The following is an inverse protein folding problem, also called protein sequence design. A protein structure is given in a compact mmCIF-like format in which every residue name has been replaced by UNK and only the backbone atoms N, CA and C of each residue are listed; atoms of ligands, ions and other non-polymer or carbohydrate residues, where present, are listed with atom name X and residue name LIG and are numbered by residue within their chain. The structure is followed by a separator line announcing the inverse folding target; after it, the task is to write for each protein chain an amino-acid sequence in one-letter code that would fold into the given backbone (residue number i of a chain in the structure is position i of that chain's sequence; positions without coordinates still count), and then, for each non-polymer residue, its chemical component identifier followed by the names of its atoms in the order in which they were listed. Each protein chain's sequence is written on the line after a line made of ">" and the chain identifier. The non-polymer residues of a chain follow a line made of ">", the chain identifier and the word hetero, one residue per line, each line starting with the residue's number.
data_IF_992414763370
#
_entry.id   IF_992414763370
#
_cell.length_a   1.000
_cell.length_b   1.000
_cell.length_c   1.000
_cell.angle_alpha   90.00
_cell.angle_beta   90.00
_cell.angle_gamma   90.00
#
_symmetry.space_group_name_H-M   'P 1'
#
loop_
_entity.id
_entity.type
_entity.pdbx_description
1 polymer ?
#
# COMPACT_ATOMS: atom_id res chain seq x y z
N UNK A 1 -43.90 -48.82 7.61
CA UNK A 1 -45.02 -49.02 9.23
C UNK A 1 -44.72 -50.54 9.72
N UNK A 2 -45.10 -50.59 10.76
CA UNK A 2 -46.10 -50.03 11.76
C UNK A 2 -45.34 -49.36 13.20
N UNK A 3 -45.72 -48.42 13.84
CA UNK A 3 -46.62 -47.59 14.93
C UNK A 3 -45.95 -48.21 16.44
N UNK A 4 -46.03 -46.68 16.97
CA UNK A 4 -46.39 -45.98 17.77
C UNK A 4 -47.12 -46.64 19.08
N UNK A 5 -47.09 -46.05 20.10
CA UNK A 5 -48.42 -45.19 21.27
C UNK A 5 -47.76 -44.91 22.50
N UNK A 6 -47.76 -43.48 23.07
CA UNK A 6 -48.88 -42.99 24.21
C UNK A 6 -48.57 -43.42 25.47
N UNK A 7 -48.78 -42.55 26.35
CA UNK A 7 -49.44 -41.12 26.22
C UNK A 7 -49.21 -40.44 27.85
N UNK A 8 -49.51 -39.65 28.16
CA UNK A 8 -49.95 -38.74 29.55
C UNK A 8 -48.52 -38.54 30.22
N UNK A 9 -48.93 -37.33 31.32
CA UNK A 9 -50.07 -36.22 31.40
C UNK A 9 -50.20 -35.82 32.80
N UNK A 10 -50.22 -34.55 32.83
CA UNK A 10 -50.49 -33.88 34.05
C UNK A 10 -49.53 -32.21 34.07
N UNK A 11 -50.64 -31.15 34.23
CA UNK A 11 -50.65 -29.87 34.08
C UNK A 11 -51.36 -29.69 35.57
N UNK A 12 -51.05 -28.58 36.30
CA UNK A 12 -51.99 -27.81 37.12
C UNK A 12 -51.00 -26.34 37.10
N UNK A 13 -51.25 -25.40 36.30
CA UNK A 13 -51.95 -23.78 36.68
C UNK A 13 -51.37 -23.55 37.74
N UNK A 14 -50.56 -22.34 37.69
CA UNK A 14 -51.18 -20.59 38.01
C UNK A 14 -49.77 -19.91 37.88
N UNK A 15 -49.83 -18.71 37.67
CA UNK A 15 -50.60 -17.29 37.60
C UNK A 15 -50.14 -16.44 36.44
N UNK A 16 -50.72 -15.41 35.68
CA UNK A 16 -50.60 -14.67 35.44
C UNK A 16 -49.11 -13.56 35.41
N UNK A 17 -49.05 -13.04 33.85
CA UNK A 17 -48.61 -11.44 33.92
C UNK A 17 -47.65 -10.91 32.94
N UNK A 18 -47.97 -10.31 32.29
CA UNK A 18 -46.61 -9.54 31.18
C UNK A 18 -45.70 -10.12 30.14
N UNK A 19 -46.45 -9.76 28.79
CA UNK A 19 -45.75 -9.90 27.68
C UNK A 19 -44.56 -8.94 27.61
N UNK A 20 -43.56 -9.27 27.72
CA UNK A 20 -42.08 -8.15 27.18
C UNK A 20 -41.53 -8.64 25.83
N UNK A 21 -41.57 -7.88 25.23
CA UNK A 21 -40.89 -8.40 24.01
C UNK A 21 -39.65 -8.64 23.68
N UNK A 22 -39.14 -9.72 23.66
CA UNK A 22 -37.84 -10.38 23.30
C UNK A 22 -37.28 -9.73 22.28
N UNK A 23 -36.85 -8.71 22.94
CA UNK A 23 -35.34 -7.68 22.23
C UNK A 23 -33.74 -8.48 22.20
N UNK A 24 -33.67 -9.64 21.60
CA UNK A 24 -32.34 -10.20 21.89
C UNK A 24 -31.09 -9.51 21.34
N UNK A 25 -29.94 -9.03 21.93
CA UNK A 25 -29.67 -7.97 21.90
C UNK A 25 -28.43 -9.14 20.65
N UNK A 26 -28.16 -7.99 19.86
CA UNK A 26 -27.29 -8.31 19.00
C UNK A 26 -25.83 -8.32 19.19
N UNK A 27 -25.22 -9.65 19.02
CA UNK A 27 -23.34 -9.66 19.42
C UNK A 27 -22.94 -9.08 18.30
N UNK A 28 -21.79 -8.47 19.25
CA UNK A 28 -21.22 -7.05 18.15
C UNK A 28 -19.61 -7.64 18.16
N UNK A 29 -19.65 -8.91 18.05
CA UNK A 29 -18.12 -9.12 18.05
C UNK A 29 -17.29 -9.74 16.34
N UNK A 30 -16.61 -8.88 15.88
CA UNK A 30 -16.20 -8.80 14.78
C UNK A 30 -16.73 -7.87 13.62
N UNK A 31 -15.56 -6.48 13.81
CA UNK A 31 -15.51 -5.56 12.83
C UNK A 31 -14.57 -4.66 13.20
N UNK A 32 -13.36 -5.22 13.05
CA UNK A 32 -12.39 -4.30 13.29
C UNK A 32 -11.69 -4.27 11.47
N UNK A 33 -12.01 -3.42 11.28
CA UNK A 33 -11.52 -2.64 9.64
C UNK A 33 -11.52 -0.96 9.95
N UNK A 34 -10.48 -0.26 10.19
CA UNK A 34 -10.88 1.69 10.65
C UNK A 34 -10.96 2.36 8.74
N UNK A 35 -12.31 2.97 9.46
CA UNK A 35 -12.46 4.17 8.70
C UNK A 35 -13.43 5.08 9.32
N UNK A 36 -12.55 5.81 10.32
CA UNK A 36 -13.02 6.94 11.17
C UNK A 36 -11.48 7.53 11.80
N UNK A 37 -11.35 8.81 11.63
CA UNK A 37 -10.30 9.71 12.08
C UNK A 37 -10.14 9.37 13.77
N UNK A 38 -8.86 8.24 13.87
CA UNK A 38 -8.54 8.34 15.39
C UNK A 38 -7.41 8.95 15.41
N UNK A 39 -7.19 10.01 16.36
CA UNK A 39 -6.06 10.08 16.72
C UNK A 39 -5.31 9.05 17.49
N UNK A 40 -4.64 8.06 17.50
CA UNK A 40 -3.50 6.82 17.35
C UNK A 40 -3.74 7.06 19.25
N UNK A 41 -4.08 6.56 19.71
CA UNK A 41 -4.26 6.36 21.41
C UNK A 41 -3.83 5.14 21.34
N UNK A 42 -2.56 5.28 21.96
CA UNK A 42 -1.37 4.22 22.65
C UNK A 42 -1.67 2.71 22.11
N UNK A 43 -0.38 2.73 21.41
CA UNK A 43 0.05 1.28 22.38
C UNK A 43 2.03 1.99 22.85
N UNK A 44 1.77 1.82 23.83
CA UNK A 44 3.21 2.17 24.56
C UNK A 44 3.42 0.57 24.04
N UNK A 45 5.01 0.36 23.67
CA UNK A 45 4.99 -1.21 23.57
C UNK A 45 6.02 -0.90 24.91
N UNK A 46 5.94 -1.97 25.95
CA UNK A 46 6.24 -2.35 27.11
C UNK A 46 7.52 -1.81 26.94
N UNK A 47 7.97 -1.12 28.01
CA UNK A 47 9.82 -0.49 28.23
C UNK A 47 10.66 -1.68 28.25
N UNK A 48 11.11 -1.73 26.96
CA UNK A 48 13.09 -2.66 26.99
C UNK A 48 13.89 -1.69 28.21
N UNK A 49 13.88 -2.07 29.37
CA UNK A 49 15.08 -2.21 30.32
C UNK A 49 16.21 -2.85 29.28
N UNK A 50 17.23 -1.95 28.84
CA UNK A 50 18.30 -2.23 28.70
C UNK A 50 19.54 -1.25 29.15
N UNK A 51 19.77 -1.69 30.58
CA UNK A 51 21.26 -1.20 30.67
C UNK A 51 21.96 -2.33 30.11
N UNK A 52 22.63 -2.41 29.00
CA UNK A 52 23.37 -3.19 28.86
C UNK A 52 24.70 -2.16 27.86
N UNK A 53 26.18 -2.41 28.51
CA UNK A 53 27.02 -1.81 28.03
C UNK A 53 27.50 -2.07 26.42
N UNK A 54 28.39 -0.84 25.98
CA UNK A 54 27.77 -1.02 23.84
C UNK A 54 28.36 -2.45 23.45
N UNK A 55 29.64 -2.58 24.86
CA UNK A 55 29.93 -4.49 24.10
C UNK A 55 28.69 -5.14 23.70
N UNK A 56 27.91 -5.59 24.09
CA UNK A 56 26.70 -6.28 23.48
C UNK A 56 25.76 -5.95 22.43
N UNK A 57 25.57 -4.61 22.22
CA UNK A 57 25.41 -4.61 21.36
C UNK A 57 26.32 -4.68 19.86
N UNK A 58 27.15 -4.19 19.68
CA UNK A 58 28.33 -4.57 18.83
C UNK A 58 28.36 -6.22 18.57
N UNK A 59 28.23 -7.04 19.37
CA UNK A 59 28.61 -8.43 19.57
C UNK A 59 27.45 -9.06 18.98
N UNK A 60 26.24 -8.65 18.77
CA UNK A 60 24.52 -8.81 18.41
C UNK A 60 24.72 -8.09 16.66
N UNK A 61 25.58 -7.08 16.80
CA UNK A 61 25.72 -6.85 14.97
C UNK A 61 26.62 -7.98 14.54
N UNK A 62 27.47 -8.09 14.77
CA UNK A 62 28.54 -9.12 14.30
C UNK A 62 27.90 -10.31 14.05
N UNK A 63 27.22 -10.88 15.22
CA UNK A 63 26.37 -12.03 14.72
C UNK A 63 24.98 -12.23 13.74
N UNK A 64 24.67 -10.83 13.69
CA UNK A 64 23.66 -10.77 12.66
C UNK A 64 24.25 -11.15 11.73
N UNK A 65 25.72 -10.23 11.56
CA UNK A 65 25.97 -10.11 10.05
C UNK A 65 26.86 -11.11 9.47
N UNK A 66 27.20 -12.24 10.81
CA UNK A 66 27.41 -13.56 10.42
C UNK A 66 26.51 -14.61 9.91
N UNK A 67 25.37 -14.62 10.33
CA UNK A 67 23.93 -14.96 9.56
C UNK A 67 23.77 -14.72 8.36
N UNK A 68 23.72 -13.14 8.37
CA UNK A 68 23.34 -12.61 6.78
C UNK A 68 24.57 -13.33 5.66
N UNK A 69 25.54 -13.22 6.24
CA UNK A 69 26.86 -13.88 5.02
C UNK A 69 26.78 -15.34 5.03
N UNK A 70 26.11 -16.14 5.39
CA UNK A 70 25.71 -17.64 5.42
C UNK A 70 24.17 -17.36 4.61
N UNK A 71 23.03 -16.93 4.98
CA UNK A 71 22.28 -16.26 3.85
C UNK A 71 22.45 -16.69 2.63
N UNK A 72 23.51 -15.11 2.33
CA UNK A 72 24.31 -14.94 1.35
C UNK A 72 24.90 -16.43 0.33
N UNK A 73 25.52 -16.94 0.83
CA UNK A 73 26.06 -18.14 0.32
C UNK A 73 25.07 -19.12 0.17
N UNK A 74 23.84 -19.09 1.00
CA UNK A 74 22.81 -19.95 0.89
C UNK A 74 22.17 -19.79 -0.49
N UNK A 75 22.39 -18.58 -0.98
CA UNK A 75 21.50 -18.48 -2.36
C UNK A 75 22.06 -18.67 -3.60
N UNK A 76 23.48 -19.16 -3.56
CA UNK A 76 24.48 -20.41 -4.28
C UNK A 76 24.18 -21.84 -4.14
N UNK A 77 22.84 -22.31 -3.32
CA UNK A 77 22.78 -23.74 -2.88
C UNK A 77 21.60 -24.88 -3.71
N UNK A 78 22.40 -25.80 -4.19
CA UNK A 78 21.87 -26.56 -5.31
C UNK A 78 19.84 -26.53 -5.04
N UNK A 79 19.39 -26.36 -4.15
CA UNK A 79 18.15 -27.05 -3.62
C UNK A 79 17.75 -25.56 -3.65
N UNK A 80 16.36 -25.35 -4.38
CA UNK A 80 15.87 -23.62 -5.03
C UNK A 80 15.44 -23.54 -3.78
N UNK A 81 14.46 -24.62 -3.01
CA UNK A 81 13.85 -24.27 -1.55
C UNK A 81 14.92 -23.29 -0.71
N UNK A 82 15.79 -23.77 -0.86
CA UNK A 82 17.02 -23.49 0.54
C UNK A 82 17.54 -21.28 -0.19
N UNK A 83 18.03 -21.79 -1.27
CA UNK A 83 17.96 -20.52 -1.52
C UNK A 83 16.95 -19.44 -1.97
N UNK A 84 15.47 -19.98 -1.89
CA UNK A 84 14.17 -18.93 -1.80
C UNK A 84 14.54 -18.93 -0.69
N UNK A 85 14.39 -19.82 0.60
CA UNK A 85 14.28 -19.02 2.08
C UNK A 85 15.42 -18.44 2.48
N UNK A 86 16.64 -18.58 1.87
CA UNK A 86 17.53 -17.74 2.00
C UNK A 86 17.26 -16.08 1.78
N UNK A 87 17.05 -15.81 0.31
CA UNK A 87 16.48 -14.93 -0.12
C UNK A 87 15.38 -14.02 0.70
N UNK A 88 14.21 -14.46 1.11
CA UNK A 88 13.55 -14.54 2.21
C UNK A 88 13.98 -13.92 3.60
N UNK A 89 14.92 -14.26 4.10
CA UNK A 89 15.92 -14.27 4.97
C UNK A 89 16.64 -12.89 5.11
N UNK A 90 16.98 -12.83 3.98
CA UNK A 90 17.67 -11.40 3.65
C UNK A 90 16.77 -10.76 3.24
N UNK A 91 15.59 -10.45 2.65
CA UNK A 91 14.52 -9.93 2.92
C UNK A 91 14.00 -9.50 3.90
N UNK A 92 13.83 -10.02 4.93
CA UNK A 92 13.49 -10.00 6.21
C UNK A 92 14.21 -9.01 6.78
N UNK A 93 15.45 -9.18 6.85
CA UNK A 93 16.66 -8.69 7.73
C UNK A 93 16.66 -7.06 7.03
N UNK A 94 16.56 -7.14 5.81
CA UNK A 94 16.59 -5.58 5.09
C UNK A 94 15.40 -4.84 5.38
N UNK A 95 14.37 -5.75 5.61
CA UNK A 95 13.21 -4.62 6.11
C UNK A 95 13.01 -4.12 7.13
N UNK A 96 13.70 -4.89 8.30
CA UNK A 96 13.86 -4.94 9.85
C UNK A 96 15.10 -3.51 10.46
N UNK A 97 15.83 -3.67 9.72
CA UNK A 97 17.39 -3.16 9.83
C UNK A 97 17.47 -2.35 8.79
N UNK A 98 18.35 -1.42 9.13
CA UNK A 98 19.37 -0.45 8.19
C UNK A 98 20.85 -1.25 7.82
N UNK A 99 20.87 -1.83 6.70
CA UNK A 99 22.42 -2.46 6.73
C UNK A 99 23.13 -2.20 5.86
N UNK A 100 23.67 -0.63 5.98
CA UNK A 100 24.25 0.25 4.52
C UNK A 100 25.48 -0.70 4.51
N UNK A 101 26.08 -0.18 5.31
CA UNK A 101 27.93 -0.28 4.46
C UNK A 101 27.60 -2.22 5.12
N UNK A 102 27.22 -3.11 5.11
CA UNK A 102 26.97 -4.73 5.27
C UNK A 102 26.51 -4.80 3.73
N UNK A 103 25.84 -3.77 2.91
CA UNK A 103 25.23 -3.98 1.58
C UNK A 103 26.19 -3.36 0.81
N UNK A 104 26.80 -2.40 1.38
CA UNK A 104 27.50 -1.23 0.13
C UNK A 104 28.98 -2.23 -0.50
N UNK A 105 29.40 -3.16 0.87
CA UNK A 105 30.69 -4.23 0.87
C UNK A 105 30.34 -5.33 -0.25
N UNK A 106 28.92 -5.54 0.05
CA UNK A 106 28.90 -7.09 -1.20
C UNK A 106 27.96 -6.56 -2.12
N UNK A 107 27.96 -5.02 -2.06
CA UNK A 107 27.04 -4.93 -3.52
C UNK A 107 26.77 -5.91 -4.85
N UNK A 108 27.98 -6.54 -5.17
CA UNK A 108 28.41 -6.94 -6.39
C UNK A 108 27.84 -8.58 -6.55
N UNK A 109 28.02 -9.16 -4.89
CA UNK A 109 27.82 -10.29 -4.67
C UNK A 109 26.51 -10.72 -4.37
N UNK A 110 25.63 -9.74 -3.83
CA UNK A 110 24.08 -9.95 -3.36
C UNK A 110 23.55 -9.61 -5.02
N UNK A 111 23.78 -8.84 -5.67
CA UNK A 111 23.50 -8.44 -7.08
C UNK A 111 23.36 -9.40 -8.22
N UNK A 112 24.67 -10.58 -7.71
CA UNK A 112 25.27 -11.52 -9.13
C UNK A 112 24.17 -12.84 -8.80
N UNK A 113 23.71 -12.85 -7.29
CA UNK A 113 22.86 -13.62 -6.33
C UNK A 113 21.40 -13.54 -7.01
N UNK A 114 21.15 -12.18 -7.04
CA UNK A 114 19.87 -11.67 -7.59
C UNK A 114 19.44 -12.33 -8.90
N UNK A 115 20.44 -11.72 -9.93
CA UNK A 115 20.59 -12.18 -11.49
C UNK A 115 20.41 -13.22 -11.37
N UNK A 116 20.85 -14.31 -11.10
CA UNK A 116 21.02 -15.82 -11.17
C UNK A 116 19.57 -16.12 -10.43
N UNK A 117 19.06 -16.50 -9.47
CA UNK A 117 18.16 -16.58 -9.14
C UNK A 117 16.78 -15.75 -10.22
N UNK A 118 16.84 -14.72 -10.12
CA UNK A 118 16.02 -14.54 -11.37
C UNK A 118 15.77 -14.47 -12.79
N UNK A 119 17.31 -15.57 -12.86
CA UNK A 119 17.01 -15.99 -14.12
C UNK A 119 17.07 -17.37 -14.48
N UNK A 120 17.33 -18.18 -13.24
CA UNK A 120 16.94 -19.58 -13.80
C UNK A 120 16.21 -19.81 -12.32
N UNK A 121 15.78 -19.07 -11.62
CA UNK A 121 14.67 -19.68 -10.47
C UNK A 121 13.84 -20.02 -10.85
N UNK A 122 12.48 -20.70 -10.24
CA UNK A 122 11.12 -20.43 -10.47
C UNK A 122 10.52 -19.70 -9.73
N UNK A 123 9.01 -19.48 -10.21
CA UNK A 123 7.65 -18.51 -9.87
C UNK A 123 8.60 -17.62 -8.23
N UNK A 124 8.38 -19.12 -7.17
CA UNK A 124 8.68 -17.98 -5.80
C UNK A 124 10.02 -17.42 -5.70
N UNK A 125 11.11 -18.52 -6.14
CA UNK A 125 12.15 -17.72 -6.32
C UNK A 125 12.92 -16.09 -6.92
N UNK A 126 11.99 -16.17 -7.79
CA UNK A 126 12.22 -15.17 -8.70
C UNK A 126 11.20 -13.81 -8.06
N UNK A 127 10.29 -14.25 -7.35
CA UNK A 127 9.17 -13.37 -6.45
C UNK A 127 10.53 -12.89 -5.27
N UNK A 128 11.04 -13.81 -4.87
CA UNK A 128 11.61 -13.27 -3.71
C UNK A 128 13.32 -12.80 -3.68
N UNK A 129 13.86 -13.47 -5.24
CA UNK A 129 14.41 -12.59 -5.75
C UNK A 129 14.64 -10.94 -5.91
N UNK A 130 13.54 -10.25 -6.68
CA UNK A 130 13.09 -9.38 -7.54
C UNK A 130 12.73 -8.57 -6.05
N UNK A 131 11.80 -9.42 -5.21
CA UNK A 131 11.56 -8.63 -3.55
C UNK A 131 12.83 -7.85 -2.88
N UNK A 132 14.17 -8.50 -2.68
CA UNK A 132 15.10 -8.65 -2.45
C UNK A 132 15.58 -7.50 -3.53
N UNK A 133 15.57 -7.32 -4.53
CA UNK A 133 16.35 -6.40 -5.29
C UNK A 133 15.66 -4.61 -5.01
N UNK A 134 14.71 -4.54 -4.68
CA UNK A 134 13.62 -3.55 -4.42
C UNK A 134 14.26 -3.09 -2.70
N UNK A 135 14.41 -3.91 -2.33
CA UNK A 135 15.16 -3.98 -0.60
C UNK A 135 16.45 -2.99 -0.88
N UNK A 136 17.77 -4.12 -1.50
CA UNK A 136 18.90 -3.55 -2.24
C UNK A 136 18.93 -1.88 -2.48
N UNK A 137 18.05 -1.86 -3.25
CA UNK A 137 17.92 -0.15 -3.99
C UNK A 137 17.62 0.92 -3.01
N UNK A 138 16.67 0.27 -2.01
CA UNK A 138 16.08 1.21 -1.16
C UNK A 138 16.87 1.17 0.41
N UNK A 139 17.70 0.46 0.22
CA UNK A 139 19.06 0.71 1.46
C UNK A 139 20.17 1.14 0.69
N UNK A 140 20.74 1.28 -0.57
CA UNK A 140 21.47 1.86 -1.19
C UNK A 140 21.22 3.24 -1.30
N UNK A 141 19.79 3.51 -1.85
CA UNK A 141 19.67 4.72 -1.93
C UNK A 141 19.53 5.02 -3.47
N UNK A 142 19.50 6.24 -4.26
CA UNK A 142 19.48 6.97 -4.86
C UNK A 142 21.30 7.24 -4.97
N UNK A 143 22.18 6.70 -6.09
CA UNK A 143 23.32 6.92 -6.73
C UNK A 143 23.70 5.73 -7.49
N UNK A 144 25.25 5.66 -7.57
CA UNK A 144 25.78 4.86 -8.72
C UNK A 144 25.46 3.40 -8.34
N UNK A 145 25.46 3.33 -7.03
CA UNK A 145 25.76 1.86 -6.84
C UNK A 145 24.27 1.26 -6.73
N UNK A 146 23.19 1.68 -6.49
CA UNK A 146 21.91 1.61 -7.27
C UNK A 146 22.23 1.13 -8.81
N UNK A 147 22.05 2.00 -9.35
CA UNK A 147 22.14 2.36 -11.10
C UNK A 147 22.72 1.30 -11.42
N UNK A 148 23.65 0.46 -11.17
CA UNK A 148 24.55 -0.81 -11.49
C UNK A 148 24.09 -1.98 -11.10
N UNK A 149 23.19 -1.97 -9.79
CA UNK A 149 21.99 -3.12 -9.66
C UNK A 149 21.58 -3.09 -10.72
N UNK A 150 20.59 -1.80 -11.01
CA UNK A 150 19.40 -1.66 -11.55
C UNK A 150 20.07 -1.81 -13.25
N UNK A 151 20.90 -1.30 -13.55
CA UNK A 151 21.79 -1.79 -15.37
C UNK A 151 22.17 -3.22 -15.21
N UNK A 152 22.06 -4.22 -14.33
CA UNK A 152 22.35 -5.40 -14.42
C UNK A 152 20.88 -6.25 -14.17
N UNK A 153 20.13 -5.70 -13.56
CA UNK A 153 18.53 -6.32 -13.29
C UNK A 153 17.61 -6.16 -14.37
N UNK A 154 17.30 -4.90 -14.80
CA UNK A 154 16.43 -4.28 -15.55
C UNK A 154 16.61 -5.27 -17.01
N UNK A 155 16.93 -5.47 -17.81
CA UNK A 155 17.22 -6.48 -19.09
C UNK A 155 16.54 -7.62 -19.05
N UNK A 156 16.75 -8.01 -17.38
CA UNK A 156 16.30 -9.82 -17.14
C UNK A 156 14.82 -9.59 -16.72
N UNK A 157 15.00 -8.52 -15.98
CA UNK A 157 13.32 -8.81 -15.58
C UNK A 157 12.36 -7.74 -16.77
N UNK A 158 13.04 -6.72 -17.77
CA UNK A 158 11.90 -6.79 -18.79
C UNK A 158 11.83 -8.30 -19.89
N UNK A 159 12.49 -9.04 -19.84
CA UNK A 159 12.61 -9.81 -20.67
C UNK A 159 11.78 -10.95 -19.78
N UNK A 160 11.63 -11.33 -18.64
CA UNK A 160 10.59 -11.64 -17.68
C UNK A 160 9.32 -11.41 -18.16
N UNK A 161 8.96 -10.25 -18.02
CA UNK A 161 7.69 -9.36 -18.02
C UNK A 161 6.84 -9.58 -19.17
N UNK A 162 8.04 -9.45 -19.95
CA UNK A 162 7.51 -9.63 -21.94
C UNK A 162 6.81 -11.19 -22.09
N UNK A 163 7.93 -11.88 -21.48
CA UNK A 163 7.90 -13.62 -21.56
C UNK A 163 6.25 -14.08 -21.36
N UNK A 164 5.20 -14.38 -22.61
CA UNK A 164 4.17 -14.51 -22.11
C UNK A 164 3.74 -16.17 -21.44
N UNK A 165 5.14 -16.50 -21.42
CA UNK A 165 5.43 -18.43 -20.90
C UNK A 165 5.64 -18.23 -19.84
N UNK A 166 6.28 -17.49 -19.15
CA UNK A 166 6.48 -17.11 -18.01
C UNK A 166 5.61 -17.06 -16.81
N UNK A 167 5.70 -17.43 -15.31
CA UNK A 167 4.44 -17.64 -14.45
C UNK A 167 3.88 -15.86 -14.24
N UNK A 168 2.67 -15.70 -14.38
CA UNK A 168 2.11 -14.44 -13.53
C UNK A 168 2.85 -14.29 -12.66
N UNK A 169 3.27 -14.98 -11.75
CA UNK A 169 3.80 -14.50 -10.51
C UNK A 169 5.18 -13.44 -10.69
N UNK A 170 6.15 -14.25 -11.69
CA UNK A 170 6.65 -13.98 -11.96
C UNK A 170 7.09 -12.50 -12.16
N UNK A 171 6.24 -12.34 -13.49
CA UNK A 171 5.96 -11.44 -14.23
C UNK A 171 5.38 -10.13 -13.40
N UNK A 172 4.30 -10.89 -12.75
CA UNK A 172 4.08 -9.41 -11.43
C UNK A 172 4.99 -9.23 -10.35
N UNK A 173 6.25 -9.92 -10.39
CA UNK A 173 7.41 -9.34 -9.08
C UNK A 173 8.32 -8.93 -10.20
N UNK A 174 8.86 -9.14 -11.05
CA UNK A 174 9.25 -8.22 -12.16
C UNK A 174 9.07 -6.81 -12.19
N UNK A 175 7.42 -6.64 -12.83
CA UNK A 175 6.75 -4.95 -12.75
C UNK A 175 6.91 -4.51 -11.51
N UNK A 176 7.10 -4.80 -10.45
CA UNK A 176 7.11 -3.70 -9.80
C UNK A 176 8.77 -3.56 -9.04
N UNK A 177 9.25 -4.71 -9.21
CA UNK A 177 10.42 -4.74 -9.00
C UNK A 177 11.40 -3.46 -10.15
N UNK A 178 10.81 -3.27 -11.53
CA UNK A 178 11.22 -2.47 -12.32
C UNK A 178 10.69 -1.42 -11.98
N UNK A 179 9.34 -1.22 -11.55
CA UNK A 179 8.92 0.50 -11.44
C UNK A 179 9.82 0.89 -9.93
N UNK A 180 10.20 0.37 -8.85
CA UNK A 180 10.63 0.47 -8.04
C UNK A 180 12.03 1.14 -8.11
N UNK A 181 13.15 0.01 -8.88
CA UNK A 181 14.49 -0.12 -8.79
C UNK A 181 15.08 1.35 -9.53
N UNK A 182 13.49 1.41 -10.91
CA UNK A 182 14.14 2.58 -12.08
C UNK A 182 13.35 3.80 -11.25
N UNK A 183 12.78 3.80 -10.59
CA UNK A 183 12.23 4.86 -9.54
C UNK A 183 13.47 5.32 -8.91
N UNK A 184 14.08 4.74 -7.98
CA UNK A 184 14.94 4.99 -6.83
C UNK A 184 16.40 4.68 -7.62
N UNK A 185 16.91 4.42 -9.00
CA UNK A 185 17.95 4.34 -8.90
C UNK A 185 18.51 4.62 -10.19
N UNK A 186 17.41 5.61 -11.22
CA UNK A 186 17.72 5.56 -12.87
C UNK A 186 17.91 7.35 -12.89
N UNK A 187 18.92 7.79 -13.14
CA UNK A 187 18.84 9.23 -13.54
C UNK A 187 19.42 9.26 -14.92
N UNK A 188 19.45 8.17 -16.01
CA UNK A 188 19.52 8.27 -17.25
C UNK A 188 18.28 8.22 -17.54
N UNK A 189 16.69 9.22 -18.26
CA UNK A 189 16.02 9.61 -18.82
C UNK A 189 15.83 8.34 -19.98
N UNK A 190 16.58 8.11 -20.85
CA UNK A 190 15.80 7.43 -21.53
C UNK A 190 15.69 5.83 -21.16
N UNK A 191 16.29 5.28 -19.73
CA UNK A 191 16.09 3.97 -19.38
C UNK A 191 14.90 4.13 -18.22
N UNK A 192 14.28 5.65 -17.73
CA UNK A 192 12.71 6.00 -17.45
C UNK A 192 11.80 5.66 -18.79
N UNK A 193 12.34 5.97 -19.88
CA UNK A 193 10.96 6.05 -20.75
C UNK A 193 11.19 4.74 -20.93
N UNK A 194 12.29 3.83 -21.43
CA UNK A 194 12.15 2.40 -21.89
C UNK A 194 11.11 1.75 -20.55
N UNK A 195 11.34 2.04 -19.43
CA UNK A 195 10.99 0.79 -18.55
C UNK A 195 8.87 0.98 -17.95
N UNK A 196 8.68 2.24 -18.91
CA UNK A 196 7.34 3.15 -18.70
C UNK A 196 7.12 2.36 -20.34
N UNK A 197 7.49 2.58 -21.11
CA UNK A 197 6.72 1.55 -22.38
C UNK A 197 7.02 0.16 -21.96
N UNK A 198 8.07 -0.29 -21.77
CA UNK A 198 7.69 -1.74 -21.15
C UNK A 198 6.68 -2.37 -20.26
N UNK A 199 6.05 -1.43 -19.67
CA UNK A 199 4.73 -1.31 -18.84
C UNK A 199 3.69 -1.02 -19.35
N UNK A 200 3.68 -0.17 -20.22
CA UNK A 200 2.36 0.44 -20.94
C UNK A 200 1.97 -1.12 -21.76
N UNK A 201 3.00 -1.67 -22.19
CA UNK A 201 2.85 -2.89 -23.50
C UNK A 201 2.05 -4.11 -22.86
N UNK A 202 2.39 -3.98 -21.34
CA UNK A 202 1.67 -4.68 -20.27
C UNK A 202 0.44 -4.38 -19.56
N UNK A 203 0.20 -3.01 -19.48
CA UNK A 203 -1.36 -2.99 -19.03
C UNK A 203 -2.24 -2.50 -20.04
N UNK A 204 -2.13 -1.87 -21.02
CA UNK A 204 -2.46 -1.36 -22.24
C UNK A 204 -3.37 -2.46 -22.99
N UNK A 205 -2.81 -3.91 -22.92
CA UNK A 205 -3.44 -4.97 -23.20
C UNK A 205 -4.97 -5.12 -22.70
N UNK A 206 -5.10 -4.60 -21.08
CA UNK A 206 -6.38 -4.36 -20.10
C UNK A 206 -7.30 -3.14 -21.23
N UNK A 207 -6.87 -2.73 -22.29
CA UNK A 207 -8.02 -1.46 -22.75
C UNK A 207 -8.77 -2.15 -23.45
N UNK A 208 -8.78 -3.58 -24.05
CA UNK A 208 -9.20 -4.11 -25.38
C UNK A 208 -10.67 -4.42 -25.08
N UNK A 209 -11.20 -4.98 -23.85
CA UNK A 209 -12.09 -5.79 -23.28
C UNK A 209 -13.37 -5.34 -23.56
N UNK A 210 -13.86 -5.37 -24.98
CA UNK A 210 -15.16 -4.78 -25.43
C UNK A 210 -15.53 -5.95 -26.58
N UNK A 211 -14.87 -6.83 -26.93
CA UNK A 211 -15.38 -7.76 -28.37
C UNK A 211 -14.87 -9.30 -28.19
N UNK A 212 -13.86 -9.56 -27.32
CA UNK A 212 -13.55 -11.31 -26.93
C UNK A 212 -13.76 -11.97 -25.64
N UNK A 213 -15.14 -11.78 -25.89
CA UNK A 213 -16.23 -12.91 -24.24
C UNK A 213 -15.80 -14.41 -24.71
N UNK A 214 -14.71 -14.87 -24.95
CA UNK A 214 -14.37 -16.46 -24.30
C UNK A 214 -12.79 -16.34 -24.11
N UNK A 215 -12.95 -17.43 -23.04
CA UNK A 215 -11.68 -17.81 -22.18
C UNK A 215 -11.51 -17.30 -20.64
N UNK A 216 -11.67 -18.10 -19.62
CA UNK A 216 -11.05 -18.38 -18.67
C UNK A 216 -9.59 -17.95 -18.06
N UNK A 217 -9.07 -16.79 -18.71
CA UNK A 217 -7.77 -16.39 -18.67
C UNK A 217 -7.82 -15.05 -18.30
N UNK A 218 -8.83 -14.77 -17.52
CA UNK A 218 -9.40 -13.07 -17.18
C UNK A 218 -8.42 -12.55 -15.26
N UNK A 219 -8.78 -13.23 -14.92
CA UNK A 219 -8.28 -12.98 -13.47
C UNK A 219 -7.02 -12.73 -12.71
N UNK A 220 -6.09 -13.65 -13.18
CA UNK A 220 -4.48 -13.72 -13.50
C UNK A 220 -3.93 -13.24 -14.31
N UNK A 221 -4.06 -12.46 -15.32
CA UNK A 221 -3.65 -11.30 -16.36
C UNK A 221 -4.18 -10.20 -15.57
N UNK A 222 -5.29 -9.82 -15.01
CA UNK A 222 -5.60 -8.63 -14.63
C UNK A 222 -4.30 -8.54 -13.32
N UNK A 223 -4.62 -9.24 -12.12
CA UNK A 223 -3.34 -9.02 -11.62
C UNK A 223 -2.32 -8.64 -12.06
N UNK A 224 -1.81 -8.96 -13.03
CA UNK A 224 -0.40 -8.89 -13.90
C UNK A 224 -0.64 -7.34 -14.30
N UNK A 225 -1.91 -6.89 -14.96
CA UNK A 225 -2.00 -5.73 -15.64
C UNK A 225 -2.13 -4.63 -14.53
N UNK A 226 -2.88 -4.77 -13.26
CA UNK A 226 -2.75 -4.22 -11.90
C UNK A 226 -1.19 -3.70 -11.48
N UNK A 227 -0.47 -4.74 -11.54
CA UNK A 227 0.89 -4.20 -11.10
C UNK A 227 1.60 -3.67 -12.18
N UNK A 228 1.76 -3.60 -13.06
CA UNK A 228 2.45 -2.81 -14.23
C UNK A 228 1.63 -1.62 -14.36
N UNK A 229 0.51 -1.49 -14.23
CA UNK A 229 -0.27 -0.30 -14.01
C UNK A 229 0.13 0.70 -12.91
N UNK A 230 0.00 0.07 -11.79
CA UNK A 230 0.60 0.63 -10.36
C UNK A 230 2.15 1.58 -10.49
N UNK A 231 3.43 0.12 -11.31
CA UNK A 231 4.78 0.31 -11.30
C UNK A 231 4.92 1.63 -12.16
N UNK A 232 3.81 1.97 -13.24
CA UNK A 232 3.55 2.94 -14.55
C UNK A 232 3.48 4.14 -13.78
N UNK A 233 2.46 4.24 -12.86
CA UNK A 233 2.00 5.48 -12.14
C UNK A 233 2.89 5.79 -11.15
N UNK A 234 3.83 4.76 -10.18
CA UNK A 234 4.71 4.77 -9.56
C UNK A 234 5.94 6.15 -10.58
N UNK A 235 6.38 5.60 -12.00
CA UNK A 235 7.18 6.56 -12.63
C UNK A 235 6.70 7.01 -13.51
N UNK A 236 5.23 7.53 -13.20
CA UNK A 236 4.72 8.92 -13.63
C UNK A 236 5.01 10.31 -12.54
N UNK A 237 5.52 9.99 -11.01
CA UNK A 237 5.76 10.71 -10.03
C UNK A 237 6.76 11.58 -10.74
N UNK A 238 7.46 11.02 -10.95
CA UNK A 238 9.22 11.61 -11.09
C UNK A 238 9.62 11.86 -12.63
N UNK A 239 8.28 11.97 -13.47
CA UNK A 239 8.40 11.62 -14.93
C UNK A 239 8.54 13.29 -14.88
N UNK A 240 9.60 13.58 -16.20
CA UNK A 240 9.89 14.87 -16.65
C UNK A 240 8.21 15.44 -17.23
N UNK A 241 7.74 16.53 -16.94
CA UNK A 241 6.30 17.31 -17.35
C UNK A 241 5.89 17.27 -19.46
N UNK A 242 7.12 17.55 -19.96
CA UNK A 242 6.78 17.17 -21.45
C UNK A 242 6.01 15.79 -21.67
N UNK A 243 6.91 14.79 -20.83
CA UNK A 243 7.11 13.19 -21.24
C UNK A 243 5.12 13.07 -20.32
N UNK A 244 5.19 13.97 -19.05
CA UNK A 244 3.90 13.98 -18.26
C UNK A 244 2.68 13.79 -19.39
N UNK A 245 2.53 15.26 -20.22
CA UNK A 245 2.04 15.44 -20.81
C UNK A 245 1.38 14.64 -22.19
N UNK A 246 2.46 14.11 -23.02
CA UNK A 246 2.19 13.03 -23.73
C UNK A 246 1.38 11.70 -23.11
N UNK A 247 1.65 11.61 -22.13
CA UNK A 247 1.38 10.11 -21.45
C UNK A 247 -0.28 10.45 -21.47
N UNK A 248 -0.37 11.95 -20.60
CA UNK A 248 -1.99 12.25 -20.39
C UNK A 248 -2.96 12.04 -21.80
N UNK A 249 -2.00 12.77 -22.82
CA UNK A 249 -2.83 12.33 -23.98
C UNK A 249 -3.27 11.63 -24.46
N UNK A 250 -1.81 10.49 -24.39
CA UNK A 250 -2.33 8.82 -24.70
C UNK A 250 -3.21 8.10 -24.07
N UNK A 251 -3.46 8.27 -22.89
CA UNK A 251 -4.09 7.30 -21.97
C UNK A 251 -5.12 7.71 -21.46
N UNK A 252 -5.61 8.74 -20.80
CA UNK A 252 -6.29 9.52 -19.82
C UNK A 252 -7.86 9.15 -20.55
N UNK A 253 -8.20 9.48 -21.98
CA UNK A 253 -9.20 9.08 -22.32
C UNK A 253 -9.74 7.54 -22.42
N UNK A 254 -9.36 6.74 -21.80
CA UNK A 254 -9.06 5.89 -22.09
C UNK A 254 -9.30 4.37 -20.67
N UNK A 255 -8.52 5.33 -19.70
CA UNK A 255 -8.89 4.83 -17.91
C UNK A 255 -10.56 4.66 -17.75
N UNK A 256 -11.21 5.58 -18.76
CA UNK A 256 -12.59 4.91 -17.96
C UNK A 256 -13.04 3.45 -18.59
N UNK A 257 -12.46 2.50 -19.38
CA UNK A 257 -12.79 1.72 -19.72
C UNK A 257 -12.23 0.61 -18.76
N UNK A 258 -11.29 0.83 -18.09
CA UNK A 258 -10.55 -0.16 -16.84
C UNK A 258 -11.66 0.16 -15.60
N UNK A 259 -12.27 1.34 -15.41
CA UNK A 259 -13.28 1.79 -14.25
C UNK A 259 -14.81 0.63 -14.64
N UNK A 260 -14.85 0.01 -16.04
CA UNK A 260 -15.87 -0.97 -16.01
C UNK A 260 -15.35 -2.50 -15.99
N UNK A 261 -14.05 -2.51 -15.51
CA UNK A 261 -13.65 -3.77 -15.36
C UNK A 261 -14.16 -4.71 -14.14
N UNK A 262 -14.73 -6.26 -14.69
CA UNK A 262 -15.41 -6.93 -13.27
C UNK A 262 -14.15 -6.84 -11.80
N UNK A 263 -12.94 -7.04 -12.31
CA UNK A 263 -12.16 -7.17 -10.94
C UNK A 263 -12.41 -5.81 -10.07
N UNK A 264 -12.25 -5.42 -8.94
CA UNK A 264 -12.66 -4.53 -7.75
C UNK A 264 -11.10 -4.20 -7.69
N UNK A 265 -9.94 -4.76 -8.01
CA UNK A 265 -8.43 -4.22 -7.68
C UNK A 265 -8.29 -3.33 -9.11
N UNK A 266 -8.27 -3.75 -9.89
CA UNK A 266 -8.36 -3.17 -11.36
C UNK A 266 -8.96 -1.53 -11.38
N UNK A 267 -10.45 -2.07 -10.99
CA UNK A 267 -11.39 -0.30 -11.00
C UNK A 267 -10.79 0.49 -9.61
N UNK A 268 -10.22 0.04 -8.52
CA UNK A 268 -9.60 0.65 -7.76
C UNK A 268 -8.13 1.37 -8.18
N UNK A 269 -7.03 0.55 -8.63
CA UNK A 269 -5.76 0.69 -9.29
C UNK A 269 -6.26 1.74 -10.17
N UNK A 270 -7.22 2.17 -11.51
CA UNK A 270 -7.35 2.53 -12.08
C UNK A 270 -8.24 4.18 -11.79
N UNK A 271 -8.94 3.97 -10.64
CA UNK A 271 -9.86 5.31 -9.60
C UNK A 271 -8.22 6.30 -9.94
N UNK A 272 -7.59 4.85 -8.97
CA UNK A 272 -6.78 6.02 -8.01
C UNK A 272 -5.58 6.68 -9.48
N UNK A 273 -5.29 5.75 -9.95
CA UNK A 273 -4.42 6.37 -11.34
C UNK A 273 -5.12 7.49 -11.70
N UNK A 274 -6.01 7.64 -12.43
CA UNK A 274 -7.11 8.95 -12.81
C UNK A 274 -6.80 9.94 -12.36
N UNK A 275 -7.09 9.74 -10.94
CA UNK A 275 -6.54 11.10 -9.95
C UNK A 275 -5.82 11.37 -9.87
N UNK A 276 -4.44 10.73 -9.74
CA UNK A 276 -3.18 11.28 -9.92
C UNK A 276 -2.52 11.60 -10.98
N UNK A 277 -3.07 11.37 -12.68
CA UNK A 277 -3.58 11.83 -13.79
C UNK A 277 -3.91 13.11 -13.71
N UNK A 278 -5.27 13.43 -13.03
CA UNK A 278 -6.00 14.54 -13.27
C UNK A 278 -5.55 15.40 -12.35
N UNK A 279 -4.49 15.41 -11.27
CA UNK A 279 -3.72 16.25 -10.18
C UNK A 279 -2.49 16.45 -11.21
N UNK A 280 -1.48 15.57 -11.69
CA UNK A 280 -0.57 15.70 -12.77
C UNK A 280 -1.11 16.79 -13.64
N UNK A 281 -2.43 16.70 -14.39
CA UNK A 281 -3.05 17.76 -15.74
C UNK A 281 -2.99 18.53 -15.06
N UNK A 282 -3.67 18.65 -14.09
CA UNK A 282 -3.70 20.53 -13.38
C UNK A 282 -2.50 21.09 -13.21
N UNK A 283 -1.48 20.23 -12.54
CA UNK A 283 -0.32 21.00 -12.11
C UNK A 283 0.63 21.60 -13.07
N UNK A 284 0.28 20.76 -14.67
CA UNK A 284 0.95 21.05 -15.90
C UNK A 284 0.66 21.87 -16.72
N UNK A 285 -1.21 22.14 -16.28
CA UNK A 285 -1.78 23.16 -17.32
C UNK A 285 -3.11 24.00 -16.65
N UNK A 286 -2.77 24.70 -16.38
CA UNK A 286 -4.49 25.59 -14.89
C UNK A 286 -5.50 25.33 -15.63
N UNK A 287 -5.74 25.37 -16.55
CA UNK A 287 -6.74 25.53 -18.03
C UNK A 287 -7.07 24.29 -17.63
N UNK A 288 -6.37 23.15 -17.28
CA UNK A 288 -6.87 21.67 -17.83
C UNK A 288 -8.15 21.76 -17.74
N UNK A 289 -9.16 21.21 -19.06
CA UNK A 289 -10.14 20.38 -19.43
C UNK A 289 -10.54 18.77 -19.98
N UNK A 290 -11.08 18.45 -19.20
CA UNK A 290 -11.21 17.17 -19.79
C UNK A 290 -12.72 16.86 -20.35
N UNK A 291 -12.77 17.20 -21.54
CA UNK A 291 -14.09 16.77 -22.65
C UNK A 291 -15.71 16.10 -21.73
N UNK A 292 -15.33 14.68 -21.49
CA UNK A 292 -16.02 13.69 -20.97
C UNK A 292 -16.39 13.89 -19.42
N UNK A 293 -15.96 15.17 -19.14
CA UNK A 293 -16.10 15.13 -17.57
C UNK A 293 -17.44 15.00 -17.11
N UNK A 294 -18.55 14.91 -17.53
CA UNK A 294 -19.91 14.54 -16.82
C UNK A 294 -19.90 13.26 -16.99
N UNK A 295 -19.53 12.28 -18.34
CA UNK A 295 -19.42 10.73 -18.38
C UNK A 295 -18.41 9.90 -16.65
N UNK A 296 -17.39 10.59 -16.90
CA UNK A 296 -16.94 10.08 -15.94
C UNK A 296 -17.59 10.30 -14.50
N UNK A 297 -17.75 11.34 -14.55
CA UNK A 297 -18.14 11.43 -12.90
C UNK A 297 -19.47 10.90 -12.48
N UNK A 298 -20.10 10.75 -13.38
CA UNK A 298 -21.26 10.13 -13.80
C UNK A 298 -20.69 8.19 -12.71
N UNK A 299 -20.05 7.92 -13.51
CA UNK A 299 -19.03 6.89 -13.52
C UNK A 299 -18.26 6.51 -12.01
N UNK A 300 -17.63 7.58 -11.89
CA UNK A 300 -17.32 7.63 -10.41
C UNK A 300 -18.14 8.00 -9.44
N UNK A 301 -19.18 8.41 -9.42
CA UNK A 301 -20.39 8.56 -8.36
C UNK A 301 -21.08 7.08 -8.01
N UNK A 302 -21.17 6.16 -9.48
CA UNK A 302 -21.71 4.95 -9.39
C UNK A 302 -20.81 4.36 -8.63
N UNK A 303 -19.72 4.27 -8.61
CA UNK A 303 -18.85 3.20 -8.41
C UNK A 303 -18.29 3.19 -6.65
N UNK A 304 -18.73 5.13 -6.22
CA UNK A 304 -18.83 5.59 -4.68
C UNK A 304 -19.73 4.68 -3.85
N UNK A 305 -21.36 4.33 -4.48
CA UNK A 305 -22.36 4.29 -4.31
C UNK A 305 -21.97 2.92 -4.03
N UNK A 306 -21.60 1.92 -5.02
CA UNK A 306 -22.00 0.60 -5.55
C UNK A 306 -23.08 -0.12 -5.02
N UNK A 307 -24.18 -0.46 -5.09
CA UNK A 307 -24.77 -1.31 -4.94
C UNK A 307 -24.98 -2.33 -5.33
N UNK A 308 -24.33 -2.81 -5.98
CA UNK A 308 -24.23 -4.03 -6.63
C UNK A 308 -24.50 -5.59 -5.44
N UNK A 309 -25.43 -6.23 -5.32
CA UNK A 309 -25.61 -7.20 -4.19
C UNK A 309 -24.88 -7.98 -4.79
N UNK A 310 -24.36 -8.25 -5.80
CA UNK A 310 -23.37 -9.87 -6.18
C UNK A 310 -21.84 -9.27 -5.55
N UNK A 311 -21.39 -8.11 -5.24
CA UNK A 311 -20.36 -8.58 -5.18
C UNK A 311 -20.15 -8.50 -3.34
N UNK A 312 -18.91 -8.64 -2.93
CA UNK A 312 -18.62 -8.97 -1.85
C UNK A 312 -18.75 -7.88 -0.53
N UNK A 313 -19.33 -7.85 0.50
CA UNK A 313 -19.27 -6.67 1.25
C UNK A 313 -17.93 -6.17 1.77
N UNK A 314 -16.73 -6.76 1.61
CA UNK A 314 -15.53 -5.91 1.90
C UNK A 314 -15.38 -5.18 0.82
N UNK A 315 -15.16 -6.29 -0.43
CA UNK A 315 -15.12 -5.32 -2.07
C UNK A 315 -15.87 -3.96 -1.64
N UNK A 316 -16.84 -3.88 -1.55
CA UNK A 316 -17.62 -2.60 -1.90
C UNK A 316 -17.53 -1.31 -1.18
N UNK A 317 -17.11 -2.05 0.63
CA UNK A 317 -16.87 -1.22 1.30
C UNK A 317 -15.64 -0.51 1.10
N UNK A 318 -14.43 -1.62 0.70
CA UNK A 318 -13.09 -1.02 0.34
C UNK A 318 -13.08 0.39 -0.95
N UNK A 319 -14.31 -0.58 -1.94
CA UNK A 319 -14.72 0.47 -3.30
C UNK A 319 -15.02 1.80 -3.20
N UNK A 320 -16.30 1.65 -2.12
CA UNK A 320 -17.13 2.90 -1.94
C UNK A 320 -16.52 4.28 -1.42
N UNK A 321 -14.79 3.66 -0.79
CA UNK A 321 -14.18 4.68 0.31
C UNK A 321 -13.36 5.03 -0.67
N UNK A 322 -12.51 4.06 -1.71
CA UNK A 322 -11.56 4.76 -2.77
C UNK A 322 -12.46 5.58 -3.94
N UNK A 323 -13.68 5.46 -3.99
CA UNK A 323 -14.04 6.01 -4.87
C UNK A 323 -14.82 7.25 -4.67
N UNK A 324 -15.35 7.45 -3.29
CA UNK A 324 -15.06 8.88 -2.68
C UNK A 324 -14.28 9.39 -2.91
N UNK A 325 -13.31 8.87 -2.36
CA UNK A 325 -11.91 10.37 -2.52
C UNK A 325 -11.41 10.57 -4.17
N UNK A 326 -11.31 9.65 -4.67
CA UNK A 326 -11.41 9.35 -6.42
C UNK A 326 -12.41 10.73 -6.90
N UNK A 327 -13.73 10.44 -6.55
CA UNK A 327 -14.64 11.23 -7.18
C UNK A 327 -14.33 12.80 -6.75
N UNK A 328 -14.05 13.18 -5.21
CA UNK A 328 -13.81 14.26 -4.65
C UNK A 328 -12.56 14.89 -5.78
N UNK A 329 -11.45 13.92 -5.87
CA UNK A 329 -10.52 14.59 -6.41
C UNK A 329 -10.49 14.74 -7.80
N UNK A 330 -11.51 14.35 -8.41
CA UNK A 330 -11.91 14.76 -9.80
C UNK A 330 -12.94 16.04 -9.67
N UNK A 331 -13.18 15.93 -9.44
CA UNK A 331 -14.42 17.24 -9.45
C UNK A 331 -14.39 18.08 -8.36
N UNK A 332 -13.70 18.22 -7.48
CA UNK A 332 -13.18 19.34 -6.54
C UNK A 332 -11.54 19.76 -6.34
N UNK A 333 -11.15 18.83 -6.68
CA UNK A 333 -9.22 19.26 -6.59
C UNK A 333 -8.73 18.77 -5.32
N UNK A 334 -9.89 18.31 -4.45
CA UNK A 334 -9.35 18.20 -3.64
C UNK A 334 -8.37 16.47 -2.87
N UNK A 335 -7.70 16.32 -1.65
CA UNK A 335 -7.26 15.34 -1.19
C UNK A 335 -7.48 15.05 0.67
N UNK A 336 -7.96 14.26 0.77
CA UNK A 336 -8.13 14.24 2.31
C UNK A 336 -6.63 13.75 2.55
N UNK A 337 -6.11 14.77 3.69
CA UNK A 337 -5.44 14.63 3.84
C UNK A 337 -5.09 13.48 4.83
N UNK A 338 -3.80 12.78 4.67
CA UNK A 338 -3.40 11.46 5.55
C UNK A 338 -2.39 11.89 6.55
N UNK A 339 -2.32 11.53 8.23
CA UNK A 339 -1.49 11.77 8.79
C UNK A 339 -0.48 10.16 9.26
N UNK A 340 0.63 9.90 8.64
CA UNK A 340 1.74 9.18 8.74
C UNK A 340 2.61 9.25 10.46
N UNK A 341 2.26 8.66 11.60
CA UNK A 341 2.97 8.93 12.42
C UNK A 341 4.23 7.86 13.02
N UNK A 342 5.37 8.24 12.90
CA UNK A 342 6.47 7.74 13.43
C UNK A 342 7.50 7.83 14.17
N UNK A 343 7.76 7.07 15.59
CA UNK A 343 8.14 7.52 16.30
C UNK A 343 7.86 9.25 16.93
N UNK A 344 8.39 9.96 17.17
CA UNK A 344 8.30 11.61 17.48
C UNK A 344 7.52 12.15 16.24
N UNK A 345 8.27 11.58 15.04
CA UNK A 345 7.52 12.49 13.61
C UNK A 345 6.23 12.25 13.00
N UNK A 346 6.05 13.54 12.28
CA UNK A 346 4.61 13.16 11.36
C UNK A 346 4.48 13.47 10.14
N UNK A 347 4.13 12.90 9.17
CA UNK A 347 4.34 13.03 8.04
C UNK A 347 2.89 13.13 7.61
N UNK A 348 2.61 13.97 6.67
CA UNK A 348 1.20 14.09 5.92
C UNK A 348 1.42 13.68 4.55
N UNK A 349 0.43 13.08 3.99
CA UNK A 349 0.01 12.78 2.54
C UNK A 349 -1.15 13.37 2.77
N UNK A 350 -0.76 14.30 1.37
CA UNK A 350 -1.81 15.47 0.71
C UNK A 350 -2.04 15.92 -0.36
N UNK A 351 -1.47 14.65 -1.60
CA UNK A 351 -1.50 14.75 -2.42
C UNK A 351 -1.13 13.14 -3.00
N UNK A 352 -2.16 12.91 -4.56
CA UNK A 352 -2.25 11.89 -4.93
C UNK A 352 -0.68 10.84 -5.36
N UNK A 353 0.32 11.84 -5.68
CA UNK A 353 2.04 11.44 -5.99
C UNK A 353 2.37 11.00 -5.21
N UNK A 354 1.98 12.21 -3.76
CA UNK A 354 2.93 11.24 -2.47
C UNK A 354 2.30 9.72 -2.16
N UNK A 355 0.72 9.94 -1.89
CA UNK A 355 -0.36 8.68 -1.55
C UNK A 355 0.37 7.28 -2.63
N UNK A 356 0.56 7.63 -3.55
CA UNK A 356 1.21 6.65 -4.67
C UNK A 356 2.52 6.09 -4.57
N UNK A 357 3.72 6.83 -3.97
CA UNK A 357 4.83 6.80 -3.76
C UNK A 357 5.06 6.20 -2.35
N UNK A 358 3.92 6.48 -1.25
CA UNK A 358 3.69 5.94 0.20
C UNK A 358 3.62 4.79 -0.30
N UNK A 359 1.97 4.15 -0.96
CA UNK A 359 1.93 2.69 -0.90
C UNK A 359 3.05 2.06 -1.71
N UNK A 360 3.66 2.64 -2.46
CA UNK A 360 4.44 1.50 -3.09
C UNK A 360 5.57 1.54 -1.81
N UNK A 361 5.99 2.42 -1.37
CA UNK A 361 7.55 1.80 -0.12
C UNK A 361 6.61 1.05 1.57
N UNK A 362 5.48 1.52 1.05
CA UNK A 362 4.86 0.54 2.89
C UNK A 362 4.35 -0.94 2.07
N UNK A 363 4.23 -1.28 0.74
CA UNK A 363 4.11 -2.72 0.32
C UNK A 363 5.34 -3.55 0.18
N UNK A 364 6.42 -2.77 -0.02
CA UNK A 364 7.79 -3.24 -0.23
C UNK A 364 8.55 -3.30 1.73
N UNK A 365 8.51 -2.64 2.22
CA UNK A 365 8.79 -2.56 3.36
C UNK A 365 7.70 -3.30 4.80
N UNK A 366 6.69 -3.40 4.25
CA UNK A 366 5.61 -3.44 5.34
C UNK A 366 5.80 -2.90 6.55
N UNK A 367 6.09 -3.49 7.76
CA UNK A 367 6.05 -3.79 9.30
C UNK A 367 7.67 -2.57 9.23
N UNK A 368 8.63 -2.98 8.25
CA UNK A 368 9.48 -1.76 8.43
C UNK A 368 9.30 -0.57 8.05
N UNK A 369 8.16 0.21 7.36
CA UNK A 369 8.27 1.48 6.81
C UNK A 369 8.22 2.26 8.04
N UNK A 370 7.28 2.14 9.08
CA UNK A 370 8.14 2.79 10.42
C UNK A 370 9.44 3.06 10.67
N UNK A 371 10.12 2.64 10.83
CA UNK A 371 11.57 2.36 11.43
C UNK A 371 12.39 3.22 9.63
N UNK A 372 12.11 2.65 8.78
CA UNK A 372 12.84 3.26 7.23
C UNK A 372 12.28 5.07 7.01
N UNK A 373 10.96 5.47 7.73
CA UNK A 373 10.72 6.57 7.70
C UNK A 373 11.64 7.62 8.44
N UNK A 374 12.03 6.49 9.86
CA UNK A 374 12.93 7.43 10.82
C UNK A 374 14.16 7.73 10.30
N UNK A 375 14.91 6.49 9.66
CA UNK A 375 16.31 6.79 9.47
C UNK A 375 16.94 6.10 8.60
N UNK A 376 16.29 5.68 7.39
CA UNK A 376 16.50 5.44 5.95
C UNK A 376 16.80 6.83 4.72
N UNK A 377 18.23 7.22 4.82
CA UNK A 377 18.13 8.42 4.22
C UNK A 377 17.23 8.46 2.43
N UNK A 378 17.26 7.45 2.13
CA UNK A 378 16.06 7.86 0.78
C UNK A 378 14.65 7.76 1.28
N UNK A 379 14.60 7.19 1.19
CA UNK A 379 12.91 7.75 2.18
C UNK A 379 12.79 9.41 2.75
N UNK A 380 13.77 9.77 3.75
CA UNK A 380 13.69 10.69 3.88
C UNK A 380 13.84 11.81 3.19
N UNK A 381 14.37 11.57 1.70
CA UNK A 381 14.30 12.51 0.87
C UNK A 381 13.44 12.14 0.22
N UNK A 382 12.96 11.10 -0.48
CA UNK A 382 11.70 11.25 -1.18
C UNK A 382 10.30 11.72 -0.27
N UNK A 383 10.76 11.60 1.01
CA UNK A 383 9.42 12.61 1.46
C UNK A 383 9.27 14.09 2.11
N UNK A 384 10.31 14.50 2.18
CA UNK A 384 11.11 15.75 2.24
C UNK A 384 11.28 16.04 4.23
N UNK A 385 11.17 14.77 4.68
CA UNK A 385 11.21 14.43 6.35
C UNK A 385 12.47 15.50 6.48
N UNK A 386 14.01 15.52 6.06
CA UNK A 386 14.85 16.23 6.76
C UNK A 386 15.72 14.98 7.34
N UNK A 387 16.78 15.50 8.07
CA UNK A 387 18.08 14.16 8.03
C UNK A 387 17.37 13.25 9.57
N UNK A 388 17.61 12.30 9.46
CA UNK A 388 17.24 11.19 10.61
C UNK A 388 17.47 12.36 11.75
N UNK A 389 16.33 12.12 12.70
CA UNK A 389 16.72 12.44 14.14
C UNK A 389 17.56 11.75 14.92
N UNK A 390 18.77 12.51 15.25
CA UNK A 390 19.61 10.99 16.22
C UNK A 390 18.96 11.58 17.55
N UNK A 391 17.83 11.61 18.10
CA UNK A 391 17.42 11.17 19.84
C UNK A 391 17.77 10.12 20.56
N UNK A 392 18.54 10.23 21.54
CA UNK A 392 19.19 9.39 22.65
C UNK A 392 17.48 9.10 23.34
N UNK A 393 17.52 7.98 24.32
CA UNK A 393 16.54 7.72 24.81
C UNK A 393 16.38 8.81 25.98
N UNK A 394 16.83 9.40 26.80
CA UNK A 394 16.60 11.07 27.28
C UNK A 394 16.01 11.45 26.70
N UNK A 395 16.57 12.29 25.58
CA UNK A 395 15.68 13.53 24.77
C UNK A 395 14.31 12.54 24.15
N UNK A 396 13.96 11.28 23.69
CA UNK A 396 12.55 10.71 23.65
C UNK A 396 11.89 10.50 24.54
N UNK A 397 12.31 10.46 25.96
CA UNK A 397 11.55 10.84 27.49
C UNK A 397 11.39 12.45 27.66
N UNK A 398 11.92 12.71 27.35
CA UNK A 398 11.48 15.07 27.75
C UNK A 398 10.77 14.95 26.48
N UNK A 399 10.62 14.21 25.35
CA UNK A 399 9.38 14.77 24.36
C UNK A 399 8.20 14.28 24.66
N UNK A 400 7.75 13.34 25.44
CA UNK A 400 7.02 12.71 26.19
C UNK A 400 5.84 13.45 26.81
N UNK A 401 5.06 14.49 26.14
CA UNK A 401 3.79 15.73 26.74
C UNK A 401 3.47 14.34 28.37
N UNK A 402 3.72 15.10 29.28
CA UNK A 402 2.88 14.41 30.68
C UNK A 402 1.47 13.83 31.03
N UNK A 403 1.56 13.03 31.34
CA UNK A 403 0.09 12.52 31.75
C UNK A 403 -0.98 13.87 31.85
N UNK A 404 -0.79 14.72 32.79
CA UNK A 404 -1.55 15.92 33.10
C UNK A 404 -1.89 17.00 32.26
N UNK A 405 -1.13 17.15 31.23
CA UNK A 405 -1.06 17.76 30.02
C UNK A 405 -1.89 17.35 29.16
N UNK A 406 -1.31 15.94 28.49
CA UNK A 406 -2.33 15.32 27.57
C UNK A 406 -3.96 15.16 28.46
N UNK A 407 -3.85 14.79 29.18
CA UNK A 407 -5.32 14.74 30.08
C UNK A 407 -5.72 16.43 29.94
N UNK A 408 -5.13 17.36 29.82
CA UNK A 408 -5.78 18.54 30.28
C UNK A 408 -6.02 19.29 28.58
N UNK A 409 -5.13 18.86 27.72
CA UNK A 409 -5.34 18.66 26.19
C UNK A 409 -6.74 18.00 25.47
N UNK A 410 -6.82 16.67 25.86
CA UNK A 410 -7.99 15.76 25.59
C UNK A 410 -9.34 16.11 26.37
N UNK A 411 -9.26 16.54 27.43
CA UNK A 411 -10.39 17.11 28.05
C UNK A 411 -10.51 18.71 27.47
N UNK A 412 -10.21 19.20 26.82
CA UNK A 412 -10.23 20.61 26.24
C UNK A 412 -10.72 20.04 24.64
N UNK A 413 -9.78 19.87 24.21
CA UNK A 413 -10.46 18.82 22.15
C UNK A 413 -11.62 18.09 22.97
N UNK A 414 -11.82 17.40 24.04
CA UNK A 414 -13.41 16.76 23.77
C UNK A 414 -14.54 17.76 24.26
N UNK A 415 -14.46 18.67 24.92
CA UNK A 415 -15.18 19.91 25.61
C UNK A 415 -15.78 20.64 24.52
N UNK A 416 -14.75 21.05 23.53
CA UNK A 416 -14.72 22.05 22.36
C UNK A 416 -15.88 20.71 21.22
N UNK A 417 -15.29 19.41 20.94
CA UNK A 417 -15.86 18.89 19.47
C UNK A 417 -17.67 18.78 20.62
N UNK A 418 -17.47 18.62 21.55
CA UNK A 418 -19.24 18.77 22.70
C UNK A 418 -19.85 20.07 22.54
N UNK A 419 -19.39 20.92 22.61
CA UNK A 419 -20.10 22.29 22.58
C UNK A 419 -20.38 22.59 20.77
N UNK A 420 -19.36 22.18 19.90
CA UNK A 420 -19.85 22.15 18.62
C UNK A 420 -20.69 21.35 18.01
N UNK A 421 -20.86 20.20 18.70
CA UNK A 421 -21.68 19.17 17.75
C UNK A 421 -23.05 19.24 18.63
N UNK A 422 -23.23 20.00 19.79
CA UNK A 422 -24.30 20.72 20.74
C UNK A 422 -25.31 21.34 19.71
N UNK A 423 -24.68 21.74 18.98
CA UNK A 423 -25.48 23.06 18.08
C UNK A 423 -25.79 22.57 17.00
N UNK A 424 -25.59 21.07 16.32
CA UNK A 424 -26.39 20.67 15.43
C UNK A 424 -27.15 19.30 15.61
N UNK A 425 -27.00 18.79 16.84
CA UNK A 425 -27.37 17.86 17.60
C UNK A 425 -29.12 17.37 17.37
N UNK A 426 -29.34 18.76 17.51
CA UNK A 426 -31.26 18.74 17.65
C UNK A 426 -31.63 18.99 16.09
N UNK A 427 -30.83 18.78 15.41
CA UNK A 427 -31.08 19.11 13.62
C UNK A 427 -32.18 17.94 13.56
N UNK A 428 -32.96 16.76 13.97
CA UNK A 428 -33.83 15.68 13.83
C UNK A 428 -34.70 15.60 15.63
N UNK A 429 -34.62 16.25 16.10
CA UNK A 429 -35.64 16.85 16.74
C UNK A 429 -36.71 17.10 16.47
N UNK A 430 -37.98 15.87 17.12
CA UNK A 430 -39.04 16.33 16.97
C UNK A 430 -39.60 17.14 17.53
N UNK A 431 -39.31 18.38 17.38
CA UNK A 431 -40.03 19.99 18.39
C UNK A 431 -41.17 19.69 17.59
N UNK A 432 -42.26 19.09 17.79
CA UNK A 432 -43.59 19.93 17.80
C UNK A 432 -44.34 21.23 17.54
N UNK A 433 -44.53 21.78 16.69
CA UNK A 433 -45.34 23.07 16.99
C UNK A 433 -46.17 23.50 18.41
N UNK A 434 -45.51 23.68 19.45
CA UNK A 434 -47.00 24.17 20.26
C UNK A 434 -47.39 25.33 20.29
N UNK A 435 -48.01 25.40 19.50
CA UNK A 435 -49.24 26.87 19.17
C UNK A 435 -49.43 27.32 20.85
#
# INVERSE_FOLDING_TARGET
>A
MPKSKRRGGGNPRGTSGAQHRNMQPFSDEDASIETMSHCSGFSDPASFTEDGPEVEEEATQEDLEYKLKGLIDLTLDKSAKTRQSALEGLKNALTSKILYEFILERRMTLTDSIERCIKKGKSDEQCAAAGLACLLCVQLGSGIESEEVFKTLAPILKKILSDGSASIQARQACANCLGVCCFIATDDITELYSTMECLENIFTKSYQNEKNSNSISSTQNTVLHISALLAWTLLLTICPMNEVKKKLEMHLHKFPVLLSCDNVNMRIAAGETLALLFELARATDGDFFYEDMELLTQKLKALATDGNKHRAKVDKRKQRSVFRDVLRAVEEHDFPTETVKFGPERMYIDCWVKKQTYDTFKDILGSGMQYHLQSNELLRNVFELGPPLMLDEAALKTMKIPRFERHLYNSAAFKARTKARSKCRDKRADVGEVF
#
